data_IF_582254050417
#
_entry.id   IF_582254050417
#
_cell.length_a   1.000
_cell.length_b   1.000
_cell.length_c   1.000
_cell.angle_alpha   90.00
_cell.angle_beta   90.00
_cell.angle_gamma   90.00
#
_symmetry.space_group_name_H-M   'P 1'
#
loop_
_entity.id
_entity.type
_entity.pdbx_description
1 polymer ?
#
# COMPACT_ATOMS: atom_id res chain seq x y z
N UNK A 1 5.85 29.47 23.80
CA UNK A 1 6.66 27.82 23.30
C UNK A 1 5.20 27.68 22.54
N UNK A 2 5.69 27.92 21.27
CA UNK A 2 4.48 27.72 19.91
C UNK A 2 3.82 26.30 19.99
N UNK A 3 3.00 25.93 20.16
CA UNK A 3 1.95 24.44 20.52
C UNK A 3 2.11 23.76 19.15
N UNK A 4 2.91 22.56 19.07
CA UNK A 4 3.01 21.99 18.67
C UNK A 4 1.32 21.59 16.98
N UNK A 5 1.50 21.64 16.10
CA UNK A 5 0.40 21.72 15.32
C UNK A 5 -0.38 20.46 15.21
N UNK A 6 -1.56 20.18 15.53
CA UNK A 6 -2.51 19.78 15.82
C UNK A 6 -2.54 18.49 14.16
N UNK A 7 -2.26 17.54 13.71
CA UNK A 7 -2.27 17.00 12.09
C UNK A 7 -3.25 15.78 12.21
N UNK A 8 -4.27 16.00 11.57
CA UNK A 8 -5.38 14.87 11.17
C UNK A 8 -5.40 14.86 10.01
N UNK A 9 -4.92 13.04 9.94
CA UNK A 9 -5.00 11.86 8.29
C UNK A 9 -6.14 10.85 8.40
N UNK A 10 -6.88 11.33 6.74
CA UNK A 10 -8.22 11.22 6.71
C UNK A 10 -7.97 9.77 5.66
N UNK A 11 -7.86 8.52 6.52
CA UNK A 11 -7.61 7.85 5.81
C UNK A 11 -5.95 6.83 6.28
N UNK A 12 -6.42 5.47 6.79
CA UNK A 12 -5.79 4.48 7.34
C UNK A 12 -4.64 3.38 6.38
N UNK A 13 -5.11 3.77 4.87
CA UNK A 13 -4.59 2.75 4.05
C UNK A 13 -2.99 3.20 4.19
N UNK A 14 -2.19 2.39 3.03
CA UNK A 14 -0.78 2.15 3.40
C UNK A 14 -0.33 3.51 3.03
N UNK A 15 -0.89 4.49 2.35
CA UNK A 15 -0.30 6.21 2.32
C UNK A 15 -0.29 6.61 3.71
N UNK A 16 -0.88 6.92 3.88
CA UNK A 16 -2.07 7.65 5.60
C UNK A 16 -0.96 6.64 6.74
N UNK A 17 -1.30 6.01 6.71
CA UNK A 17 -0.20 4.68 7.40
C UNK A 17 1.13 5.23 7.87
N UNK A 18 1.70 5.02 6.94
CA UNK A 18 2.94 5.74 6.39
C UNK A 18 3.23 7.24 6.55
N UNK A 19 2.46 8.02 6.13
CA UNK A 19 2.76 9.31 6.15
C UNK A 19 2.79 9.71 8.02
N UNK A 20 1.64 8.91 8.78
CA UNK A 20 1.22 9.42 10.42
C UNK A 20 2.74 8.68 11.47
N UNK A 21 2.84 7.42 10.13
CA UNK A 21 4.44 6.58 11.28
C UNK A 21 6.00 7.82 10.96
N UNK A 22 5.61 8.37 9.99
CA UNK A 22 6.97 9.19 9.99
C UNK A 22 6.71 10.49 10.63
N UNK A 23 5.94 11.12 10.39
CA UNK A 23 5.10 12.44 11.31
C UNK A 23 5.57 12.01 12.89
N UNK A 24 4.85 10.92 13.48
CA UNK A 24 4.99 10.58 14.41
C UNK A 24 6.10 10.56 14.88
N UNK A 25 7.09 9.86 14.23
CA UNK A 25 8.35 9.56 14.60
C UNK A 25 9.29 11.21 14.31
N UNK A 26 8.93 11.93 13.93
CA UNK A 26 9.63 13.57 13.81
C UNK A 26 9.00 13.83 15.12
N UNK A 27 8.17 13.45 15.96
CA UNK A 27 7.81 14.09 17.45
C UNK A 27 6.55 15.11 17.25
N UNK A 28 5.51 14.99 15.63
CA UNK A 28 4.49 15.63 15.57
C UNK A 28 3.26 15.03 16.07
N UNK A 29 2.02 15.64 16.69
CA UNK A 29 0.96 15.63 16.89
C UNK A 29 0.44 15.33 15.94
N UNK A 30 0.01 14.03 15.71
CA UNK A 30 -0.48 13.13 14.37
C UNK A 30 -1.83 12.25 15.02
N UNK A 31 -2.66 12.48 14.29
CA UNK A 31 -3.93 11.21 14.57
C UNK A 31 -4.61 10.97 13.61
N UNK A 32 -4.86 9.85 13.11
CA UNK A 32 -5.71 9.37 11.65
C UNK A 32 -6.93 8.56 11.63
N UNK A 33 -8.05 9.20 11.13
CA UNK A 33 -9.14 8.70 10.78
C UNK A 33 -9.43 7.73 9.55
N UNK A 34 -9.99 6.86 10.19
CA UNK A 34 -10.42 5.53 9.60
C UNK A 34 -12.05 5.25 9.18
N UNK A 35 -12.32 5.25 8.23
CA UNK A 35 -13.54 4.59 8.07
C UNK A 35 -14.24 3.65 8.36
N UNK A 36 -13.09 2.39 8.22
CA UNK A 36 -13.38 1.13 8.24
C UNK A 36 -13.66 0.95 10.25
N UNK A 37 -13.99 -0.04 10.81
CA UNK A 37 -14.45 -0.36 11.89
C UNK A 37 -13.24 -0.69 12.92
N UNK A 38 -12.04 -1.35 12.08
CA UNK A 38 -11.03 -2.45 12.20
C UNK A 38 -10.15 -2.71 11.70
N UNK A 39 -9.05 -3.29 11.40
CA UNK A 39 -7.94 -3.25 10.28
C UNK A 39 -8.38 -4.80 10.13
N UNK A 40 -8.66 -4.82 8.54
CA UNK A 40 -8.85 -6.58 7.89
C UNK A 40 -7.37 -6.58 6.65
N UNK A 41 -7.13 -8.13 6.80
CA UNK A 41 -6.40 -8.47 5.98
C UNK A 41 -7.17 -8.50 4.50
N UNK A 42 -7.16 -7.12 4.20
CA UNK A 42 -7.84 -6.86 2.50
C UNK A 42 -6.78 -7.09 1.72
N UNK A 43 -6.67 -7.88 0.59
CA UNK A 43 -5.86 -7.39 -0.41
C UNK A 43 -5.63 -8.21 -1.41
N UNK A 44 -4.74 -8.13 -1.89
CA UNK A 44 -3.92 -8.52 -3.41
C UNK A 44 -2.35 -8.74 -3.37
N UNK A 45 -1.92 -9.34 -3.82
CA UNK A 45 -0.11 -9.37 -3.99
C UNK A 45 0.10 -7.79 -4.31
N UNK A 46 1.33 -7.32 -3.78
CA UNK A 46 1.74 -5.57 -3.90
C UNK A 46 3.47 -6.04 -4.18
N UNK A 47 4.07 -5.27 -5.08
CA UNK A 47 5.24 -5.06 -5.26
C UNK A 47 5.73 -3.46 -4.70
N UNK A 48 7.03 -3.80 -3.74
CA UNK A 48 7.66 -2.79 -3.24
C UNK A 48 8.90 -2.55 -3.66
N UNK A 49 9.05 -1.74 -4.43
CA UNK A 49 10.74 -1.59 -4.72
C UNK A 49 11.60 -1.03 -4.03
N UNK A 50 12.49 -0.55 -3.75
CA UNK A 50 13.68 0.22 -2.91
C UNK A 50 13.32 1.74 -2.63
N UNK A 51 12.83 2.18 -3.75
CA UNK A 51 12.20 3.54 -3.22
C UNK A 51 11.41 3.32 -1.91
N UNK A 52 10.36 2.66 -1.97
CA UNK A 52 8.98 2.10 -0.86
C UNK A 52 10.21 1.70 0.10
N UNK A 53 11.15 0.73 0.50
CA UNK A 53 11.80 0.06 1.19
C UNK A 53 12.85 1.18 2.06
N UNK A 54 12.89 2.37 1.19
CA UNK A 54 13.89 3.51 2.13
C UNK A 54 13.16 4.19 2.93
N UNK A 55 11.63 4.45 2.48
CA UNK A 55 11.21 5.01 3.18
C UNK A 55 10.26 4.03 4.81
N UNK A 56 10.32 2.58 4.55
CA UNK A 56 10.14 1.87 5.66
C UNK A 56 11.14 1.45 6.49
N UNK A 57 12.57 1.57 6.22
CA UNK A 57 13.54 1.44 7.11
C UNK A 57 13.68 2.78 7.90
N UNK A 58 12.78 4.19 7.25
CA UNK A 58 13.17 4.97 8.32
C UNK A 58 11.44 4.77 9.17
N UNK A 59 10.64 4.50 8.86
CA UNK A 59 9.54 4.02 9.99
C UNK A 59 10.10 2.91 11.12
N UNK A 60 11.04 2.29 10.19
CA UNK A 60 11.62 1.23 11.10
C UNK A 60 11.02 -0.50 11.31
N UNK A 61 10.20 -0.41 9.92
CA UNK A 61 9.73 -1.57 9.73
C UNK A 61 10.20 -2.87 8.25
N UNK A 62 11.06 -2.55 7.73
CA UNK A 62 12.28 -2.71 6.63
C UNK A 62 12.70 -4.38 7.24
N UNK A 63 13.09 -4.10 8.17
CA UNK A 63 13.38 -5.87 8.30
C UNK A 63 12.44 -7.06 8.93
N UNK A 64 11.44 -6.15 9.51
CA UNK A 64 9.83 -6.87 9.60
C UNK A 64 9.55 -7.40 8.13
N UNK A 65 9.24 -6.62 7.06
CA UNK A 65 8.46 -6.51 5.75
C UNK A 65 9.86 -7.31 5.14
N UNK A 66 11.15 -7.22 5.16
CA UNK A 66 11.67 -8.70 4.32
C UNK A 66 11.70 -9.71 5.26
N UNK A 67 11.17 -10.37 6.20
CA UNK A 67 10.94 -11.96 6.68
C UNK A 67 9.86 -12.11 6.10
N UNK A 68 8.56 -11.24 6.00
CA UNK A 68 7.71 -11.59 5.36
C UNK A 68 7.37 -11.79 3.90
N UNK A 69 7.89 -10.83 3.16
CA UNK A 69 8.03 -11.03 1.46
C UNK A 69 8.69 -12.19 1.34
N UNK A 70 8.40 -11.76 -0.12
CA UNK A 70 8.94 -12.85 -0.89
C UNK A 70 10.01 -12.07 -1.74
N UNK A 71 10.93 -12.76 -2.34
CA UNK A 71 12.44 -11.79 -2.87
C UNK A 71 12.85 -12.65 -4.13
N UNK A 72 11.93 -12.18 -5.40
CA UNK A 72 12.48 -12.34 -6.37
C UNK A 72 13.56 -12.26 -6.92
N UNK A 73 14.59 -12.48 -7.71
CA UNK A 73 15.68 -12.23 -8.54
C UNK A 73 15.52 -11.78 -9.95
N UNK A 74 14.24 -12.01 -10.38
CA UNK A 74 14.06 -11.48 -11.83
C UNK A 74 12.27 -11.54 -11.83
N UNK A 75 12.40 -10.32 -13.20
CA UNK A 75 11.22 -10.23 -13.34
C UNK A 75 11.11 -10.35 -14.46
N UNK A 76 10.23 -11.86 -15.32
CA UNK A 76 10.13 -11.99 -16.59
C UNK A 76 9.14 -11.42 -17.47
N UNK A 77 8.80 -10.81 -18.34
CA UNK A 77 7.96 -11.11 -18.94
C UNK A 77 7.83 -12.01 -20.42
N UNK A 78 7.22 -12.30 -20.56
CA UNK A 78 6.96 -13.68 -21.52
C UNK A 78 5.82 -13.25 -22.54
N UNK A 79 5.72 -14.10 -23.62
CA UNK A 79 4.89 -14.03 -24.91
C UNK A 79 4.12 -15.42 -24.49
N UNK A 80 2.38 -15.43 -24.53
CA UNK A 80 1.30 -15.55 -23.66
C UNK A 80 1.43 -16.97 -24.53
N UNK A 81 1.40 -17.14 -25.73
CA UNK A 81 1.02 -18.39 -26.76
C UNK A 81 2.62 -19.17 -26.27
N UNK A 82 3.96 -19.02 -26.64
CA UNK A 82 4.75 -19.63 -26.90
C UNK A 82 5.94 -19.87 -25.95
N UNK A 83 5.15 -18.89 -24.71
CA UNK A 83 6.00 -18.59 -23.13
C UNK A 83 7.70 -18.42 -23.09
N UNK A 84 7.48 -17.64 -24.53
CA UNK A 84 9.16 -17.35 -24.83
C UNK A 84 9.28 -15.99 -24.07
N UNK A 85 10.52 -15.78 -23.27
CA UNK A 85 11.16 -14.83 -22.54
C UNK A 85 11.17 -13.49 -23.49
N UNK A 86 10.76 -12.33 -23.30
CA UNK A 86 10.51 -11.44 -24.29
C UNK A 86 11.66 -10.11 -23.55
N UNK A 87 11.58 -10.05 -22.02
CA UNK A 87 12.35 -9.42 -21.31
C UNK A 87 12.51 -10.11 -20.01
N UNK A 88 13.85 -9.65 -19.28
CA UNK A 88 14.38 -10.17 -18.29
C UNK A 88 15.06 -8.87 -17.50
N UNK A 89 14.39 -8.64 -16.02
CA UNK A 89 14.54 -7.40 -15.29
C UNK A 89 15.64 -8.02 -14.33
N UNK A 90 16.06 -8.46 -13.96
CA UNK A 90 17.10 -8.17 -12.55
C UNK A 90 16.95 -7.83 -11.32
N UNK A 91 16.00 -8.36 -10.17
CA UNK A 91 15.57 -7.71 -9.12
C UNK A 91 16.76 -8.09 -7.70
N UNK A 92 16.90 -8.57 -6.90
CA UNK A 92 17.25 -9.59 -5.60
C UNK A 92 18.41 -8.90 -5.40
N UNK A 93 19.50 -9.35 -5.51
CA UNK A 93 20.96 -8.06 -5.28
C UNK A 93 21.13 -6.86 -6.34
N UNK A 94 20.51 -7.34 -7.38
CA UNK A 94 20.99 -6.33 -8.17
C UNK A 94 20.01 -4.80 -7.86
N UNK A 95 19.22 -5.00 -7.34
CA UNK A 95 18.80 -3.91 -6.63
C UNK A 95 18.89 -3.35 -5.24
N UNK A 96 19.65 -4.20 -4.33
CA UNK A 96 20.42 -4.13 -3.17
C UNK A 96 21.97 -2.89 -3.88
N UNK A 97 22.28 -3.77 -4.71
CA UNK A 97 23.20 -2.92 -4.90
C UNK A 97 23.38 -1.68 -5.84
N UNK A 98 22.73 -1.63 -6.68
CA UNK A 98 22.22 -0.40 -7.40
C UNK A 98 21.63 0.45 -6.81
N UNK A 99 20.34 0.26 -5.78
CA UNK A 99 19.13 0.97 -5.20
C UNK A 99 19.31 1.25 -3.91
N UNK A 100 20.48 0.36 -3.19
CA UNK A 100 20.45 0.35 -1.41
C UNK A 100 19.45 0.20 -0.75
N UNK A 101 18.57 -0.47 -1.13
CA UNK A 101 17.81 -1.91 -0.66
C UNK A 101 17.14 -2.58 -1.37
N UNK A 102 16.21 -3.56 -0.73
CA UNK A 102 15.90 -4.76 -1.40
C UNK A 102 14.69 -4.28 -2.42
N UNK A 103 14.18 -5.12 -3.10
CA UNK A 103 12.52 -5.50 -3.92
C UNK A 103 11.91 -6.90 -3.27
N UNK A 104 10.99 -6.41 -3.10
CA UNK A 104 9.97 -7.86 -2.42
C UNK A 104 8.87 -7.58 -3.13
N UNK A 105 7.96 -8.89 -3.07
CA UNK A 105 6.33 -8.92 -3.12
C UNK A 105 5.60 -9.22 -2.15
N UNK A 106 4.92 -9.23 -1.28
CA UNK A 106 4.14 -9.03 0.02
C UNK A 106 2.54 -9.23 -0.26
N UNK A 107 2.18 -10.16 0.26
CA UNK A 107 0.21 -9.65 0.59
C UNK A 107 0.26 -8.29 1.41
N UNK A 108 -0.73 -7.11 0.10
CA UNK A 108 -0.93 -6.33 0.53
C UNK A 108 -1.52 -5.84 2.23
N UNK A 109 -2.27 -6.85 2.90
CA UNK A 109 -2.66 -6.61 4.09
C UNK A 109 -1.66 -6.95 4.90
N UNK A 110 -0.82 -7.66 4.59
CA UNK A 110 0.35 -7.98 5.67
C UNK A 110 1.03 -7.11 6.10
N UNK A 111 1.58 -6.23 5.03
CA UNK A 111 2.04 -4.92 4.65
C UNK A 111 1.39 -4.17 5.39
N UNK A 112 0.35 -3.91 5.08
CA UNK A 112 -0.77 -2.78 6.28
C UNK A 112 -0.25 -2.95 7.66
N UNK A 113 -0.79 -4.41 7.68
CA UNK A 113 -0.71 -4.91 9.57
C UNK A 113 0.74 -4.03 9.94
N UNK A 114 2.01 -4.10 9.16
CA UNK A 114 3.23 -3.75 9.71
C UNK A 114 2.89 -2.01 10.11
N UNK A 115 2.30 -1.34 8.94
CA UNK A 115 2.51 -0.13 9.36
C UNK A 115 1.48 0.32 9.97
N UNK A 116 0.52 -0.12 10.45
CA UNK A 116 -0.53 0.24 11.25
C UNK A 116 0.02 -0.24 12.84
N UNK A 117 0.75 -1.35 13.64
CA UNK A 117 1.68 -1.71 14.19
C UNK A 117 2.68 -0.95 14.79
N UNK A 118 2.83 -0.51 13.40
CA UNK A 118 4.15 1.11 13.78
C UNK A 118 3.36 2.08 14.37
N UNK A 119 2.55 2.46 14.32
CA UNK A 119 1.41 3.23 15.02
C UNK A 119 1.11 3.48 16.55
N UNK A 120 1.26 3.87 17.83
CA UNK A 120 0.77 4.30 19.14
C UNK A 120 -0.88 3.86 18.46
N UNK A 121 -1.37 2.72 19.14
CA UNK A 121 -2.83 2.35 18.98
C UNK A 121 -3.76 3.44 19.17
N UNK A 122 -3.54 4.35 20.21
CA UNK A 122 -4.23 5.87 20.06
C UNK A 122 -4.28 6.81 18.88
N UNK A 123 -3.38 6.35 18.09
CA UNK A 123 -3.28 7.33 17.02
C UNK A 123 -4.12 7.18 15.86
N UNK A 124 -4.89 6.03 16.06
CA UNK A 124 -5.73 5.98 14.95
C UNK A 124 -7.00 5.60 15.45
N UNK A 125 -8.19 6.44 15.12
CA UNK A 125 -9.34 6.68 15.57
C UNK A 125 -10.43 5.69 14.19
N UNK A 126 -11.01 4.47 14.64
CA UNK A 126 -11.91 3.90 13.58
C UNK A 126 -13.68 4.22 13.34
N UNK A 127 -14.11 3.72 12.25
CA UNK A 127 -15.59 3.84 12.21
C UNK A 127 -15.30 5.67 12.14
N UNK A 128 -14.75 6.56 11.69
CA UNK A 128 -15.13 7.77 11.35
C UNK A 128 -14.68 8.11 9.64
N UNK A 129 -15.92 7.47 9.33
CA UNK A 129 -16.11 8.31 7.61
C UNK A 129 -16.33 9.58 7.55
N UNK A 130 -15.38 10.47 6.94
CA UNK A 130 -15.74 11.86 6.27
C UNK A 130 -16.70 12.14 5.80
N UNK A 131 -17.31 12.93 5.81
CA UNK A 131 -18.83 13.47 5.27
C UNK A 131 -18.14 15.03 4.74
N UNK A 132 -17.84 15.82 5.47
CA UNK A 132 -17.44 17.36 4.99
C UNK A 132 -16.39 17.50 6.07
N UNK A 133 -15.49 19.05 5.34
CA UNK A 133 -14.49 19.44 5.81
C UNK A 133 -14.80 21.17 5.88
N UNK A 134 -14.76 21.40 6.56
CA UNK A 134 -15.07 23.25 6.94
C UNK A 134 -14.00 23.73 7.32
N UNK A 135 -13.01 25.03 6.36
CA UNK A 135 -11.89 25.30 6.84
C UNK A 135 -12.45 26.96 7.20
N UNK A 136 -11.79 27.30 8.62
CA UNK A 136 -12.33 28.27 9.37
C UNK A 136 -11.42 29.42 9.13
N UNK A 137 -10.21 29.26 8.50
CA UNK A 137 -8.48 29.84 8.84
C UNK A 137 -8.17 29.51 9.56
N UNK A 138 -7.82 29.40 11.11
CA UNK A 138 -6.41 29.08 11.88
C UNK A 138 -7.01 27.72 12.40
N UNK A 139 -8.24 26.94 11.49
CA UNK A 139 -8.68 25.34 11.82
C UNK A 139 -9.37 25.00 11.06
N UNK A 140 -8.67 23.94 10.96
CA UNK A 140 -10.09 22.86 9.89
C UNK A 140 -10.71 22.01 10.81
N UNK A 141 -12.12 21.97 10.39
CA UNK A 141 -13.42 20.99 11.39
C UNK A 141 -13.53 19.74 10.38
N UNK A 142 -13.52 18.71 10.72
CA UNK A 142 -13.76 17.39 10.04
C UNK A 142 -15.31 17.06 10.41
N UNK A 143 -16.02 16.65 9.76
CA UNK A 143 -17.31 16.24 10.16
C UNK A 143 -17.53 14.80 9.38
N UNK A 144 -18.06 13.70 10.67
CA UNK A 144 -17.97 12.32 10.37
C UNK A 144 -19.53 11.95 10.13
N UNK A 145 -19.99 10.76 9.68
CA UNK A 145 -21.21 9.95 9.62
C UNK A 145 -21.74 9.39 10.71
N UNK A 146 -20.97 9.74 12.02
CA UNK A 146 -21.36 9.00 13.19
C UNK A 146 -21.71 10.38 14.07
N UNK A 147 -22.14 11.67 13.47
CA UNK A 147 -22.51 13.02 14.23
C UNK A 147 -21.19 13.53 14.84
N UNK A 148 -20.24 12.64 15.10
CA UNK A 148 -18.90 13.70 15.48
C UNK A 148 -18.02 15.10 14.55
N UNK A 149 -17.29 15.57 15.18
CA UNK A 149 -16.67 16.60 14.68
C UNK A 149 -14.98 16.61 15.34
N UNK A 150 -14.15 16.97 14.66
CA UNK A 150 -12.42 17.02 15.25
C UNK A 150 -12.44 17.73 14.60
N UNK A 151 -11.64 18.98 15.67
CA UNK A 151 -10.55 19.84 14.74
C UNK A 151 -9.27 19.72 14.47
N UNK A 152 -8.44 20.52 13.39
CA UNK A 152 -7.02 20.18 13.31
C UNK A 152 -6.68 21.41 12.42
N UNK A 153 -5.51 21.71 12.97
CA UNK A 153 -4.77 22.34 12.06
C UNK A 153 -4.16 22.44 10.73
N UNK A 154 -3.62 21.07 10.46
CA UNK A 154 -3.55 20.34 9.41
C UNK A 154 -4.48 19.49 9.35
N UNK A 155 -5.17 19.48 7.85
CA UNK A 155 -5.62 18.03 7.08
C UNK A 155 -4.87 17.04 6.22
N UNK A 156 -4.40 16.08 6.28
CA UNK A 156 -3.62 15.45 5.15
C UNK A 156 -4.92 14.38 4.49
N UNK A 157 -5.45 14.37 3.50
CA UNK A 157 -6.04 13.57 2.72
C UNK A 157 -5.28 12.11 2.30
N UNK A 158 -5.84 10.81 2.57
CA UNK A 158 -5.05 9.49 2.12
C UNK A 158 -6.52 8.54 2.01
N UNK A 159 -7.71 9.25 1.86
CA UNK A 159 -9.06 8.48 1.68
C UNK A 159 -9.04 7.88 0.10
N UNK A 160 -8.33 7.54 -0.46
CA UNK A 160 -8.32 7.05 -1.83
C UNK A 160 -8.86 7.65 -2.69
N UNK A 161 -9.34 6.56 -3.68
CA UNK A 161 -10.10 6.96 -4.92
C UNK A 161 -11.17 7.74 -4.96
N UNK A 162 -12.11 7.65 -3.68
CA UNK A 162 -13.11 8.49 -3.77
C UNK A 162 -12.65 9.14 -2.75
N UNK A 163 -11.81 9.92 -2.82
CA UNK A 163 -11.45 11.10 -1.75
C UNK A 163 -12.67 11.84 -1.39
N UNK A 164 -13.06 12.68 0.08
CA UNK A 164 -13.59 13.38 0.43
C UNK A 164 -12.71 15.09 0.03
N UNK A 165 -11.59 15.02 0.87
CA UNK A 165 -10.78 16.18 1.03
C UNK A 165 -10.48 16.39 -0.81
N UNK A 166 -10.27 15.35 -1.44
CA UNK A 166 -10.06 15.93 -2.66
C UNK A 166 -11.40 17.17 -3.82
N UNK A 167 -12.52 16.31 -3.28
CA UNK A 167 -13.62 16.70 -3.52
C UNK A 167 -14.16 18.25 -2.96
N UNK A 168 -13.77 18.55 -1.59
CA UNK A 168 -13.86 19.60 -1.30
C UNK A 168 -12.88 20.90 -2.24
N UNK A 169 -11.42 20.31 -2.26
CA UNK A 169 -10.87 21.08 -2.72
C UNK A 169 -10.62 21.39 -4.17
N UNK A 170 -11.19 20.78 -4.87
CA UNK A 170 -11.13 20.43 -6.18
C UNK A 170 -12.46 20.44 -7.29
N UNK A 171 -13.47 20.40 -6.42
CA UNK A 171 -14.58 20.08 -6.84
C UNK A 171 -14.94 18.57 -6.89
N UNK A 172 -16.44 17.92 -7.23
CA UNK A 172 -16.83 16.99 -7.49
C UNK A 172 -16.37 16.37 -8.90
N UNK A 173 -15.60 15.07 -8.90
CA UNK A 173 -14.79 14.38 -10.27
C UNK A 173 -15.53 12.95 -9.88
N UNK A 174 -16.14 12.33 -10.90
CA UNK A 174 -16.46 11.21 -11.16
C UNK A 174 -15.11 10.70 -11.87
N UNK A 175 -15.16 9.36 -11.15
CA UNK A 175 -13.96 8.17 -12.13
C UNK A 175 -14.28 7.76 -13.38
N UNK A 176 -13.37 7.90 -14.09
CA UNK A 176 -13.72 7.71 -15.89
C UNK A 176 -12.81 6.16 -15.73
N UNK A 177 -13.96 5.22 -16.41
CA UNK A 177 -13.75 3.97 -16.69
C UNK A 177 -12.79 3.83 -17.98
N UNK A 178 -11.48 3.45 -17.52
CA UNK A 178 -10.43 3.10 -18.09
C UNK A 178 -10.31 2.05 -19.34
N UNK A 179 -11.50 1.31 -19.78
CA UNK A 179 -11.93 0.30 -20.58
C UNK A 179 -10.89 -0.95 -19.99
N UNK A 180 -10.71 -1.29 -18.75
CA UNK A 180 -9.91 -2.34 -18.35
C UNK A 180 -9.99 -2.70 -17.27
N UNK A 181 -10.49 -4.29 -17.07
CA UNK A 181 -10.71 -4.94 -15.94
C UNK A 181 -9.50 -5.58 -15.15
N UNK A 182 -9.76 -5.51 -14.04
CA UNK A 182 -8.34 -6.74 -13.28
C UNK A 182 -9.41 -7.51 -12.30
N UNK A 183 -8.87 -8.69 -12.91
CA UNK A 183 -9.19 -10.44 -11.75
C UNK A 183 -8.26 -10.21 -10.70
N UNK A 184 -8.61 -10.79 -9.63
CA UNK A 184 -7.24 -10.71 -8.84
C UNK A 184 -7.94 -11.73 -7.72
N UNK A 185 -6.59 -12.73 -7.25
CA UNK A 185 -6.77 -13.81 -6.04
C UNK A 185 -5.13 -14.11 -5.56
N UNK A 186 -5.34 -13.87 -4.14
CA UNK A 186 -4.54 -14.95 -3.39
C UNK A 186 -5.01 -16.26 -3.19
N UNK A 187 -4.59 -17.50 -3.17
CA UNK A 187 -4.72 -18.43 -2.91
C UNK A 187 -3.16 -19.46 -2.19
N UNK A 188 -3.77 -20.20 -1.90
CA UNK A 188 -2.12 -21.12 -1.24
C UNK A 188 -1.80 -21.96 -2.74
N UNK A 189 -0.38 -21.74 -2.28
CA UNK A 189 0.52 -22.33 -3.53
C UNK A 189 -0.02 -23.71 -3.74
N UNK A 190 -0.64 -23.80 -5.07
CA UNK A 190 -0.93 -25.47 -5.23
C UNK A 190 0.34 -26.46 -6.13
N UNK A 191 0.67 -27.84 -5.21
CA UNK A 191 1.51 -28.20 -5.42
C UNK A 191 2.20 -28.40 -7.00
N UNK A 192 2.84 -27.33 -7.36
CA UNK A 192 3.08 -26.90 -8.78
C UNK A 192 4.53 -27.94 -9.32
N UNK A 193 4.48 -28.82 -10.13
CA UNK A 193 5.30 -29.40 -11.20
C UNK A 193 6.44 -28.62 -11.56
N UNK A 194 7.76 -29.33 -11.03
CA UNK A 194 8.85 -28.62 -11.05
C UNK A 194 9.18 -27.78 -12.95
N UNK A 195 9.10 -26.35 -12.63
CA UNK A 195 9.87 -25.42 -13.83
C UNK A 195 8.64 -24.80 -14.37
N UNK A 196 6.86 -25.05 -13.70
CA UNK A 196 6.06 -24.38 -14.27
C UNK A 196 5.93 -22.81 -13.52
N UNK A 197 6.51 -22.57 -12.69
CA UNK A 197 6.71 -21.52 -12.05
C UNK A 197 7.86 -21.33 -10.92
N UNK A 198 8.95 -20.33 -12.02
CA UNK A 198 10.38 -20.37 -11.36
C UNK A 198 9.77 -19.13 -9.95
N UNK A 199 10.74 -20.32 -8.76
CA UNK A 199 10.08 -19.72 -7.07
C UNK A 199 11.09 -18.48 -6.80
N UNK A 200 11.83 -18.38 -7.50
CA UNK A 200 12.86 -17.40 -7.40
C UNK A 200 12.65 -15.86 -8.41
N UNK A 201 11.32 -15.80 -8.97
CA UNK A 201 10.83 -14.65 -9.83
C UNK A 201 9.19 -14.23 -10.20
N UNK A 202 9.05 -13.25 -10.62
CA UNK A 202 7.85 -12.49 -10.99
C UNK A 202 7.47 -12.96 -12.56
N UNK A 203 6.60 -13.06 -12.79
CA UNK A 203 6.52 -14.06 -14.31
C UNK A 203 5.16 -13.30 -14.34
N UNK A 204 5.45 -12.43 -15.90
CA UNK A 204 4.16 -11.26 -16.38
C UNK A 204 4.27 -12.10 -18.12
N UNK A 205 2.74 -13.25 -18.58
CA UNK A 205 2.69 -13.15 -19.89
C UNK A 205 1.99 -12.01 -20.49
N UNK A 206 2.23 -11.49 -21.78
CA UNK A 206 1.55 -10.85 -22.72
C UNK A 206 0.90 -11.34 -23.61
N UNK A 207 -0.31 -10.62 -23.76
CA UNK A 207 -1.04 -11.14 -25.05
C UNK A 207 -1.36 -9.99 -25.65
N UNK A 208 -2.37 -9.23 -26.76
CA UNK A 208 -2.33 -8.38 -27.83
C UNK A 208 -3.28 -7.50 -27.14
N UNK A 209 -4.45 -7.88 -26.20
CA UNK A 209 -5.01 -6.97 -25.37
C UNK A 209 -4.96 -6.86 -24.08
N UNK A 210 -4.32 -8.27 -23.18
CA UNK A 210 -4.65 -8.59 -21.96
C UNK A 210 -3.12 -8.97 -21.51
N UNK A 211 -3.21 -9.06 -20.05
CA UNK A 211 -1.48 -9.69 -19.59
C UNK A 211 -1.77 -10.37 -18.04
N UNK A 212 -1.50 -11.33 -17.67
CA UNK A 212 -1.42 -12.08 -16.29
C UNK A 212 -0.25 -12.22 -15.61
N UNK A 213 -0.24 -11.76 -14.62
CA UNK A 213 0.88 -11.22 -13.89
C UNK A 213 1.00 -12.26 -12.76
N UNK A 214 1.94 -13.26 -12.52
CA UNK A 214 1.91 -14.79 -11.06
C UNK A 214 3.42 -14.49 -10.34
N UNK A 215 3.43 -14.26 -9.07
CA UNK A 215 4.12 -14.19 -8.13
C UNK A 215 3.97 -14.90 -6.74
N UNK A 216 5.03 -15.02 -5.98
CA UNK A 216 4.49 -15.48 -4.68
C UNK A 216 4.07 -13.96 -3.49
N UNK A 217 3.59 -14.22 -2.60
CA UNK A 217 3.08 -12.72 -1.56
C UNK A 217 3.84 -13.32 -0.15
N UNK A 218 4.50 -14.21 -0.09
CA UNK A 218 5.26 -14.48 1.31
C UNK A 218 6.34 -15.66 0.90
N UNK A 219 7.16 -14.91 1.96
CA UNK A 219 8.80 -15.53 2.17
C UNK A 219 8.89 -17.09 2.20
N UNK A 220 7.71 -18.11 2.11
CA UNK A 220 7.45 -19.20 2.32
C UNK A 220 7.15 -19.53 0.98
N UNK A 221 6.93 -18.59 0.23
CA UNK A 221 6.19 -19.59 -1.32
C UNK A 221 5.06 -19.70 -0.95
N UNK A 222 3.93 -19.84 0.08
CA UNK A 222 2.91 -20.88 0.10
C UNK A 222 1.70 -20.14 0.00
N UNK A 223 1.44 -18.98 -0.40
CA UNK A 223 0.54 -18.37 -0.92
C UNK A 223 1.18 -17.37 -2.28
N UNK A 224 0.31 -17.81 -3.45
CA UNK A 224 0.05 -17.36 -4.88
C UNK A 224 -0.96 -16.15 -5.26
N UNK A 225 -0.27 -15.21 -6.04
CA UNK A 225 -0.92 -14.06 -6.41
C UNK A 225 -1.27 -14.18 -7.87
N UNK A 226 -2.44 -14.17 -8.60
CA UNK A 226 -2.40 -13.38 -9.74
C UNK A 226 -3.27 -12.27 -10.01
N UNK A 227 -3.17 -11.21 -11.19
CA UNK A 227 -3.81 -10.91 -11.67
C UNK A 227 -3.94 -10.69 -13.15
#
# INVERSE_FOLDING_TARGET
VSKSPRIAIVGAGLGGAATAALLLKEGLNVRVYEQASGFSRLGAGIHVGPNVMKILRRIGVEDALNAQGSHPDYWYSRHWETGDIMAQIPLGDYAVKNYGASYLTVHRGDFHALLIDALPKSAVAYGKSLTKVEDRGDVVVMHFADGTSEEADIVIGADGVNSRIREELLGPELPKYAGYLAHRAVFPTPPVKNGMLPFDSCVKWWSDDRHMMVYFVTGKADELYYV
#
